data_IF_479085585008
#
_entry.id   IF_479085585008
#
_cell.length_a   1.000
_cell.length_b   1.000
_cell.length_c   1.000
_cell.angle_alpha   90.00
_cell.angle_beta   90.00
_cell.angle_gamma   90.00
#
_symmetry.space_group_name_H-M   'P 1'
#
loop_
_entity.id
_entity.type
_entity.pdbx_description
1 polymer ?
#
# COMPACT_ATOMS: atom_id res chain seq x y z
N UNK A 1 -40.13 -13.19 -25.55
CA UNK A 1 -39.96 -13.04 -24.46
C UNK A 1 -40.30 -13.62 -23.03
N UNK A 2 -39.16 -13.57 -22.64
CA UNK A 2 -39.29 -14.27 -21.48
C UNK A 2 -40.15 -13.43 -20.63
N UNK A 3 -40.97 -14.19 -19.61
CA UNK A 3 -41.53 -14.28 -18.51
C UNK A 3 -40.88 -13.59 -18.04
N UNK A 4 -41.38 -12.17 -16.76
CA UNK A 4 -40.76 -10.94 -15.84
C UNK A 4 -40.48 -12.25 -15.01
N UNK A 5 -41.41 -13.28 -14.80
CA UNK A 5 -40.69 -14.09 -13.86
C UNK A 5 -39.89 -15.38 -14.01
N UNK A 6 -39.87 -15.41 -15.02
CA UNK A 6 -38.53 -16.70 -15.15
C UNK A 6 -37.08 -15.97 -15.24
N UNK A 7 -37.03 -14.28 -15.25
CA UNK A 7 -35.84 -13.85 -15.12
C UNK A 7 -35.88 -13.42 -14.04
N UNK A 8 -36.47 -13.40 -12.87
CA UNK A 8 -36.23 -13.43 -11.35
C UNK A 8 -35.51 -14.34 -10.50
N UNK A 9 -36.29 -15.66 -11.51
CA UNK A 9 -36.17 -16.93 -10.65
C UNK A 9 -34.14 -17.23 -11.38
N UNK A 10 -34.20 -16.43 -12.64
CA UNK A 10 -32.82 -17.38 -12.91
C UNK A 10 -31.63 -16.71 -12.45
N UNK A 11 -31.78 -14.93 -11.91
CA UNK A 11 -30.88 -14.32 -11.21
C UNK A 11 -31.16 -15.16 -9.83
N UNK A 12 -32.01 -15.16 -9.03
CA UNK A 12 -32.34 -15.90 -7.74
C UNK A 12 -31.33 -17.23 -7.79
N UNK A 13 -31.39 -18.36 -8.40
CA UNK A 13 -30.60 -19.55 -9.04
C UNK A 13 -29.22 -18.95 -8.82
N UNK A 14 -28.49 -18.12 -9.34
CA UNK A 14 -27.87 -17.76 -9.49
C UNK A 14 -26.78 -16.82 -8.25
N UNK A 15 -27.40 -16.06 -7.45
CA UNK A 15 -27.38 -15.54 -6.22
C UNK A 15 -27.26 -17.11 -5.00
N UNK A 16 -27.95 -17.82 -5.25
CA UNK A 16 -27.65 -18.91 -4.36
C UNK A 16 -26.37 -19.56 -4.68
N UNK A 17 -25.64 -19.71 -5.80
CA UNK A 17 -24.39 -20.65 -6.31
C UNK A 17 -23.53 -20.07 -5.38
N UNK A 18 -23.51 -18.80 -4.94
CA UNK A 18 -22.14 -17.82 -4.40
C UNK A 18 -22.46 -17.37 -2.51
N UNK A 19 -23.81 -17.54 -2.82
CA UNK A 19 -24.44 -16.63 -1.23
C UNK A 19 -23.59 -17.89 0.10
N UNK A 20 -23.97 -19.24 -0.44
CA UNK A 20 -23.49 -20.27 0.57
C UNK A 20 -21.74 -20.24 0.98
N UNK A 21 -20.98 -19.53 -0.25
CA UNK A 21 -19.30 -19.87 -0.36
C UNK A 21 -19.21 -19.31 1.15
N UNK A 22 -18.69 -19.52 2.42
CA UNK A 22 -17.77 -18.75 3.45
C UNK A 22 -16.27 -18.56 3.37
N UNK A 23 -15.64 -19.25 2.70
CA UNK A 23 -14.19 -19.44 2.61
C UNK A 23 -13.92 -18.35 1.27
N UNK A 24 -13.13 -17.35 1.85
CA UNK A 24 -12.42 -16.67 0.41
C UNK A 24 -11.61 -16.93 -0.53
N UNK A 25 -10.71 -18.40 -0.14
CA UNK A 25 -10.33 -18.86 -1.34
C UNK A 25 -11.03 -19.84 -2.12
N UNK A 26 -11.93 -20.03 -1.42
CA UNK A 26 -13.41 -20.98 -2.79
C UNK A 26 -14.13 -19.50 -3.58
N UNK A 27 -14.06 -18.51 -2.50
CA UNK A 27 -14.93 -17.42 -3.42
C UNK A 27 -13.75 -16.77 -4.34
N UNK A 28 -12.76 -16.66 -3.66
CA UNK A 28 -12.00 -15.89 -5.17
C UNK A 28 -11.89 -17.43 -6.25
N UNK A 29 -11.61 -18.45 -6.22
CA UNK A 29 -11.74 -19.36 -7.12
C UNK A 29 -13.28 -19.88 -8.03
N UNK A 30 -14.15 -19.30 -7.44
CA UNK A 30 -15.52 -19.31 -8.14
C UNK A 30 -15.45 -17.48 -8.52
N UNK A 31 -14.97 -16.78 -8.16
CA UNK A 31 -15.14 -15.48 -8.94
C UNK A 31 -14.47 -15.56 -10.24
N UNK A 32 -12.98 -16.22 -10.26
CA UNK A 32 -12.30 -16.61 -11.51
C UNK A 32 -12.92 -17.46 -12.40
N UNK A 33 -13.49 -18.31 -12.15
CA UNK A 33 -14.29 -19.28 -12.75
C UNK A 33 -15.30 -18.44 -13.52
N UNK A 34 -16.16 -17.66 -12.67
CA UNK A 34 -17.42 -17.02 -13.31
C UNK A 34 -17.59 -15.53 -13.71
N UNK A 35 -16.44 -15.12 -13.72
CA UNK A 35 -15.71 -13.72 -14.18
C UNK A 35 -16.82 -12.83 -15.17
N UNK A 36 -16.79 -13.34 -16.00
CA UNK A 36 -17.62 -12.86 -17.24
C UNK A 36 -19.32 -13.08 -16.82
N UNK A 37 -19.57 -14.06 -16.64
CA UNK A 37 -20.74 -14.28 -16.40
C UNK A 37 -21.43 -13.28 -14.98
N UNK A 38 -20.02 -13.08 -14.11
CA UNK A 38 -21.09 -12.15 -12.97
C UNK A 38 -20.89 -10.67 -13.78
N UNK A 39 -20.12 -10.42 -14.32
CA UNK A 39 -19.33 -9.09 -15.89
C UNK A 39 -20.89 -8.74 -15.99
N UNK A 40 -21.74 -9.87 -16.79
CA UNK A 40 -23.08 -9.68 -18.09
C UNK A 40 -24.22 -9.99 -16.63
N UNK A 41 -24.42 -10.44 -15.52
CA UNK A 41 -25.36 -10.30 -14.87
C UNK A 41 -25.98 -9.18 -14.44
N UNK A 42 -26.74 -9.09 -14.15
CA UNK A 42 -28.10 -7.74 -13.61
C UNK A 42 -27.05 -7.46 -12.35
N UNK A 43 -27.79 -6.04 -11.93
CA UNK A 43 -27.21 -4.91 -11.22
C UNK A 43 -27.42 -5.60 -9.50
N UNK A 44 -28.53 -6.43 -9.66
CA UNK A 44 -29.19 -7.05 -8.45
C UNK A 44 -27.72 -8.15 -8.13
N UNK A 45 -27.81 -9.23 -8.98
CA UNK A 45 -27.13 -9.71 -8.70
C UNK A 45 -25.20 -9.52 -8.63
N UNK A 46 -24.85 -8.51 -9.09
CA UNK A 46 -23.80 -7.78 -8.57
C UNK A 46 -23.73 -7.50 -7.33
N UNK A 47 -24.67 -6.73 -6.91
CA UNK A 47 -24.75 -5.94 -5.38
C UNK A 47 -24.74 -6.90 -4.30
N UNK A 48 -25.70 -8.33 -4.62
CA UNK A 48 -25.04 -9.38 -4.00
C UNK A 48 -24.14 -10.13 -3.78
N UNK A 49 -23.22 -10.54 -4.73
CA UNK A 49 -22.05 -10.69 -5.52
C UNK A 49 -21.11 -9.68 -4.05
N UNK A 50 -21.30 -8.73 -4.07
CA UNK A 50 -20.12 -7.56 -3.62
C UNK A 50 -20.31 -7.60 -2.19
N UNK A 51 -22.15 -7.65 -1.59
CA UNK A 51 -22.25 -8.05 -0.24
C UNK A 51 -21.87 -8.98 0.78
N UNK A 52 -21.66 -10.28 -0.23
CA UNK A 52 -21.27 -11.73 0.16
C UNK A 52 -19.80 -11.32 0.35
N UNK A 53 -18.94 -11.01 -0.52
CA UNK A 53 -17.97 -10.56 -1.17
C UNK A 53 -17.57 -9.78 0.75
N UNK A 54 -18.09 -8.90 0.75
CA UNK A 54 -17.34 -8.08 2.08
C UNK A 54 -17.96 -8.71 2.97
N UNK A 55 -19.15 -9.51 3.42
CA UNK A 55 -19.38 -10.49 4.42
C UNK A 55 -18.37 -11.64 4.68
N UNK A 56 -17.68 -11.84 3.46
CA UNK A 56 -16.66 -13.15 3.61
C UNK A 56 -14.88 -12.35 4.28
N UNK A 57 -14.56 -11.34 3.48
CA UNK A 57 -13.32 -10.54 3.54
C UNK A 57 -13.43 -9.63 4.89
N UNK A 58 -14.71 -9.21 4.96
CA UNK A 58 -15.09 -7.76 5.84
C UNK A 58 -15.11 -6.20 4.66
N UNK A 59 -14.95 -5.34 5.06
CA UNK A 59 -14.83 -4.20 3.96
C UNK A 59 -13.19 -3.87 3.94
N UNK A 60 -12.40 -4.97 4.25
CA UNK A 60 -10.98 -4.88 3.52
C UNK A 60 -10.57 -5.65 2.46
N UNK A 61 -10.85 -5.02 1.02
CA UNK A 61 -10.70 -6.22 0.05
C UNK A 61 -11.70 -5.96 -1.38
N UNK A 62 -11.43 -4.90 -1.83
CA UNK A 62 -12.08 -5.51 -3.42
C UNK A 62 -10.53 -5.12 -4.25
N UNK A 63 -9.58 -6.31 -4.69
CA UNK A 63 -8.40 -5.78 -5.80
C UNK A 63 -9.07 -6.94 -6.85
N UNK A 64 -9.41 -6.35 -8.17
CA UNK A 64 -9.46 -6.56 -9.45
C UNK A 64 -8.35 -7.78 -9.44
N UNK A 65 -8.05 -9.17 -9.72
CA UNK A 65 -7.02 -9.47 -10.21
C UNK A 65 -6.51 -9.64 -11.39
N UNK A 66 -6.75 -8.34 -12.13
CA UNK A 66 -6.35 -7.98 -13.81
C UNK A 66 -5.68 -6.55 -13.27
N UNK A 67 -4.44 -6.81 -13.10
CA UNK A 67 -3.64 -6.01 -14.74
C UNK A 67 -2.03 -6.19 -14.17
N UNK A 68 -1.60 -6.77 -15.04
CA UNK A 68 0.26 -7.40 -14.99
C UNK A 68 1.06 -7.33 -13.99
N UNK A 69 1.84 -8.93 -13.57
CA UNK A 69 2.92 -8.66 -12.82
C UNK A 69 3.85 -7.67 -12.98
N UNK A 70 4.32 -6.57 -12.29
CA UNK A 70 5.26 -5.56 -12.34
C UNK A 70 6.30 -5.98 -12.82
N UNK A 71 6.92 -5.02 -13.99
CA UNK A 71 8.24 -5.61 -14.85
C UNK A 71 9.08 -5.45 -13.67
N UNK A 72 10.21 -6.84 -13.58
CA UNK A 72 11.15 -7.27 -12.92
C UNK A 72 12.24 -6.09 -13.60
N UNK A 73 12.47 -5.24 -13.01
CA UNK A 73 13.29 -4.12 -13.28
C UNK A 73 14.90 -4.56 -13.88
N UNK A 74 14.46 -4.39 -15.34
CA UNK A 74 15.93 -5.28 -16.53
C UNK A 74 16.79 -4.48 -16.43
N UNK A 75 17.19 -3.60 -15.62
CA UNK A 75 18.87 -3.18 -15.84
C UNK A 75 19.18 -2.06 -14.52
N UNK A 76 20.33 -2.66 -13.81
CA UNK A 76 20.95 -2.47 -12.56
C UNK A 76 21.28 -1.05 -12.51
N UNK A 77 20.99 -0.14 -11.53
CA UNK A 77 21.95 0.59 -10.51
C UNK A 77 21.01 0.28 -8.84
N UNK A 78 21.75 -0.20 -8.01
CA UNK A 78 21.62 -0.70 -7.24
C UNK A 78 20.76 0.33 -6.28
N UNK A 79 19.64 0.70 -5.71
CA UNK A 79 18.79 1.18 -4.48
C UNK A 79 19.12 0.18 -3.28
N UNK A 80 20.41 -0.44 -3.45
CA UNK A 80 20.27 -1.04 -2.23
C UNK A 80 21.19 -0.77 -1.05
N UNK A 81 21.57 0.57 -1.53
CA UNK A 81 21.27 1.80 0.05
C UNK A 81 19.95 1.62 0.35
N UNK A 82 19.06 0.94 0.76
CA UNK A 82 17.69 0.65 1.11
C UNK A 82 18.43 1.51 2.42
N UNK A 83 17.73 2.87 1.99
CA UNK A 83 17.68 3.96 3.25
C UNK A 83 16.94 3.06 4.73
N UNK A 84 18.10 3.17 5.85
CA UNK A 84 18.16 2.35 6.83
C UNK A 84 16.82 2.48 7.21
N UNK A 85 15.58 1.81 7.36
CA UNK A 85 14.28 2.66 7.89
C UNK A 85 14.68 3.55 9.27
N UNK A 86 15.50 3.02 10.13
CA UNK A 86 16.38 3.97 11.08
C UNK A 86 16.63 5.61 10.72
N UNK A 87 16.69 6.06 9.79
CA UNK A 87 16.74 7.22 8.88
C UNK A 87 15.82 8.37 8.54
N UNK A 88 14.84 7.36 8.73
CA UNK A 88 13.24 8.12 7.77
C UNK A 88 12.80 9.03 8.83
N UNK A 89 12.25 10.47 8.21
CA UNK A 89 11.99 11.59 9.06
C UNK A 89 10.43 11.20 9.42
N UNK A 90 9.80 10.81 8.32
CA UNK A 90 8.39 10.65 8.78
C UNK A 90 7.29 9.22 9.67
N UNK A 91 8.03 9.61 10.57
CA UNK A 91 7.71 7.98 11.72
C UNK A 91 6.85 8.55 12.83
N UNK A 92 5.70 7.45 12.62
CA UNK A 92 4.86 7.64 14.46
C UNK A 92 4.82 7.18 15.22
N UNK A 93 5.48 7.55 16.63
CA UNK A 93 5.74 6.32 17.63
C UNK A 93 4.65 6.15 17.68
N UNK A 94 3.72 4.83 17.75
CA UNK A 94 2.66 3.95 18.19
C UNK A 94 2.96 2.89 19.02
N UNK A 95 1.77 2.70 19.98
CA UNK A 95 2.10 1.59 21.27
C UNK A 95 1.66 0.81 20.80
N UNK A 96 1.59 -0.73 20.53
CA UNK A 96 1.40 -1.42 20.40
C UNK A 96 0.55 -2.58 21.69
N UNK A 97 -0.41 -3.37 21.94
CA UNK A 97 -1.21 -3.87 22.83
C UNK A 97 -0.33 -5.23 22.42
N UNK A 98 -0.43 -6.09 21.04
CA UNK A 98 -0.09 -6.88 20.77
C UNK A 98 0.76 -7.10 19.24
N UNK A 99 2.02 -7.88 19.20
CA UNK A 99 2.36 -7.88 17.73
C UNK A 99 2.37 -9.49 17.46
N UNK A 100 2.07 -9.53 16.10
CA UNK A 100 1.44 -10.63 15.60
C UNK A 100 3.22 -10.73 14.52
N UNK A 101 3.32 -12.09 14.42
CA UNK A 101 4.53 -12.30 14.00
C UNK A 101 4.09 -13.22 12.59
N UNK A 102 4.95 -13.43 11.44
CA UNK A 102 4.82 -14.43 10.45
C UNK A 102 6.27 -14.14 9.97
N UNK A 103 7.02 -16.11 10.09
CA UNK A 103 7.90 -16.53 9.67
C UNK A 103 8.03 -16.70 8.13
N UNK A 104 9.18 -15.70 7.58
CA UNK A 104 8.83 -16.61 5.72
C UNK A 104 10.09 -17.16 5.05
N UNK A 105 10.48 -17.98 4.97
CA UNK A 105 11.67 -18.95 4.39
C UNK A 105 12.17 -18.38 2.68
N UNK A 106 13.08 -17.38 2.41
CA UNK A 106 13.24 -17.17 1.25
C UNK A 106 14.64 -17.75 0.69
N UNK A 107 14.69 -18.39 -0.34
CA UNK A 107 16.29 -18.22 -1.33
C UNK A 107 16.70 -17.18 -1.44
N UNK A 108 17.56 -16.32 -0.80
CA UNK A 108 18.65 -15.03 -1.16
C UNK A 108 20.28 -15.61 -1.65
N UNK A 109 20.30 -16.02 -2.90
CA UNK A 109 21.72 -16.50 -3.55
C UNK A 109 21.45 -17.80 -2.90
N UNK A 110 22.66 -18.02 -2.38
CA UNK A 110 22.44 -19.81 -2.58
C UNK A 110 22.00 -20.38 -0.92
N UNK A 111 21.65 -19.58 -0.16
CA UNK A 111 21.01 -19.88 1.36
C UNK A 111 19.62 -19.20 1.16
N UNK A 112 19.44 -19.95 2.45
CA UNK A 112 17.85 -20.11 2.77
C UNK A 112 18.01 -19.06 3.86
N UNK A 113 17.35 -18.03 4.23
CA UNK A 113 17.27 -16.86 5.11
C UNK A 113 15.52 -16.87 5.92
N UNK A 114 15.55 -17.36 6.63
CA UNK A 114 14.03 -16.98 7.88
C UNK A 114 14.56 -15.09 7.73
N UNK A 115 13.20 -14.79 7.43
CA UNK A 115 12.57 -13.51 7.72
C UNK A 115 11.43 -13.38 8.12
N UNK A 116 11.01 -12.34 8.91
CA UNK A 116 10.27 -12.73 9.66
C UNK A 116 9.41 -10.88 9.06
N UNK A 117 7.85 -11.18 9.36
CA UNK A 117 6.79 -10.01 9.10
C UNK A 117 5.82 -9.82 10.51
N UNK A 118 5.69 -8.46 10.61
CA UNK A 118 5.35 -7.82 12.30
C UNK A 118 3.99 -7.08 11.80
N UNK A 119 2.81 -7.42 12.17
CA UNK A 119 1.67 -6.61 12.38
C UNK A 119 1.54 -6.45 13.75
N UNK A 120 0.68 -5.24 14.42
CA UNK A 120 0.56 -5.14 16.07
C UNK A 120 -0.65 -4.29 15.95
N UNK A 121 -1.54 -4.80 16.94
CA UNK A 121 -2.63 -4.39 17.74
C UNK A 121 -2.09 -3.10 18.21
N UNK A 122 -2.83 -1.45 17.62
CA UNK A 122 -2.75 -0.66 18.36
C UNK A 122 -3.00 -0.40 19.45
N UNK A 123 -2.41 -0.29 20.56
CA UNK A 123 -3.39 0.11 21.94
C UNK A 123 -4.59 1.00 22.56
N UNK A 124 -4.16 2.03 21.29
CA UNK A 124 -5.53 3.17 21.79
C UNK A 124 -6.59 2.76 20.44
N UNK A 125 -6.94 2.47 19.51
CA UNK A 125 -7.78 2.49 18.48
C UNK A 125 -8.30 0.86 18.22
N UNK A 126 -7.23 -0.14 18.53
CA UNK A 126 -6.96 -1.76 18.70
C UNK A 126 -7.05 -1.82 17.10
N UNK A 127 -6.49 -1.31 16.51
CA UNK A 127 -6.79 -1.72 14.75
C UNK A 127 -5.38 -2.30 14.42
N UNK A 128 -5.44 -2.79 13.21
CA UNK A 128 -4.07 -3.98 13.25
C UNK A 128 -3.20 -3.19 12.48
N UNK A 129 -2.21 -2.78 12.63
CA UNK A 129 -1.27 -2.30 11.72
C UNK A 129 -0.06 -3.14 10.97
N UNK A 130 0.53 -3.30 9.96
CA UNK A 130 1.69 -3.59 9.78
C UNK A 130 3.03 -2.47 10.40
N UNK A 131 3.75 -3.45 10.72
CA UNK A 131 4.90 -2.72 11.49
C UNK A 131 6.10 -2.54 10.37
N UNK A 132 6.57 -3.85 10.67
CA UNK A 132 7.53 -4.08 9.77
C UNK A 132 7.72 -5.38 8.61
N UNK A 133 8.08 -5.35 7.47
CA UNK A 133 8.25 -6.69 6.40
C UNK A 133 9.55 -7.68 6.49
N UNK A 134 9.86 -8.56 5.90
CA UNK A 134 11.11 -8.88 5.81
C UNK A 134 12.50 -8.54 6.84
N UNK A 135 12.18 -8.60 7.79
CA UNK A 135 12.73 -8.74 9.34
C UNK A 135 14.22 -9.82 9.14
N UNK A 136 15.67 -9.75 9.17
CA UNK A 136 16.16 -10.30 9.53
C UNK A 136 16.08 -10.53 11.60
N UNK A 137 16.18 -11.92 11.79
CA UNK A 137 16.89 -12.11 13.31
C UNK A 137 17.31 -10.69 14.16
N UNK A 138 18.63 -10.32 13.47
CA UNK A 138 19.70 -9.22 13.90
C UNK A 138 18.50 -7.91 14.43
N UNK A 139 17.55 -7.64 13.40
CA UNK A 139 16.56 -6.42 12.91
C UNK A 139 15.69 -6.82 14.40
N UNK A 140 15.26 -8.23 14.45
CA UNK A 140 14.34 -8.41 15.62
C UNK A 140 15.50 -8.08 17.19
N UNK A 141 16.01 -8.48 17.10
CA UNK A 141 16.60 -8.02 18.52
C UNK A 141 16.65 -6.42 18.52
N UNK A 142 17.23 -5.56 17.42
CA UNK A 142 17.05 -4.14 17.45
C UNK A 142 16.22 -3.75 18.32
N UNK A 143 14.62 -4.07 17.41
CA UNK A 143 13.77 -3.66 17.74
C UNK A 143 12.92 -3.71 18.68
N UNK A 144 13.14 -5.73 18.98
CA UNK A 144 12.14 -5.78 20.28
C UNK A 144 13.17 -6.12 21.51
N UNK A 145 14.32 -5.84 21.34
CA UNK A 145 15.54 -6.40 22.42
C UNK A 145 15.38 -8.06 22.38
N UNK A 146 16.61 -8.42 23.28
CA UNK A 146 16.45 -10.23 23.37
C UNK A 146 16.06 -10.77 23.51
N UNK A 147 15.27 -10.70 24.69
CA UNK A 147 14.35 -11.20 25.39
C UNK A 147 12.66 -11.47 24.48
N UNK A 148 11.85 -10.55 23.71
CA UNK A 148 11.03 -10.73 23.13
C UNK A 148 11.28 -11.35 21.65
N UNK A 149 12.28 -11.23 21.75
CA UNK A 149 13.20 -11.65 19.81
C UNK A 149 13.11 -13.37 20.14
N UNK A 150 13.84 -13.58 21.14
CA UNK A 150 13.98 -15.26 21.63
C UNK A 150 12.66 -15.77 21.48
N UNK A 151 11.65 -15.00 22.28
CA UNK A 151 10.12 -15.94 22.55
C UNK A 151 9.41 -16.19 21.01
N UNK A 152 9.61 -14.93 19.75
CA UNK A 152 9.67 -14.96 19.07
C UNK A 152 10.36 -16.03 17.93
N UNK A 153 11.63 -16.36 18.23
CA UNK A 153 12.60 -17.52 17.52
C UNK A 153 11.98 -18.78 18.10
N UNK A 154 11.89 -18.94 19.24
CA UNK A 154 11.63 -20.73 20.34
C UNK A 154 10.09 -20.88 19.83
N UNK A 155 9.47 -19.71 19.50
CA UNK A 155 7.85 -20.16 18.75
C UNK A 155 8.15 -20.50 17.33
N UNK A 156 9.09 -19.67 16.87
CA UNK A 156 9.20 -19.72 15.17
C UNK A 156 10.06 -21.30 15.28
N UNK A 157 10.25 -21.84 15.54
CA UNK A 157 10.88 -22.98 15.88
C UNK A 157 9.96 -24.12 15.46
N UNK A 158 8.26 -24.10 16.14
CA UNK A 158 7.10 -24.66 15.55
C UNK A 158 6.29 -23.92 14.92
N UNK A 159 6.00 -23.38 14.79
CA UNK A 159 5.04 -22.12 14.18
C UNK A 159 5.64 -21.58 13.05
N UNK A 160 4.84 -20.94 11.86
CA UNK A 160 5.20 -20.37 10.92
C UNK A 160 4.72 -18.51 11.65
N UNK A 161 3.42 -18.55 12.48
CA UNK A 161 2.70 -17.60 13.15
C UNK A 161 3.14 -17.53 14.45
N UNK A 162 2.39 -16.26 15.04
CA UNK A 162 2.24 -16.60 16.63
C UNK A 162 1.92 -15.18 16.57
N UNK A 163 1.94 -15.05 18.38
CA UNK A 163 1.53 -13.31 18.58
C UNK A 163 2.04 -13.10 20.43
N UNK A 164 2.51 -12.22 20.25
CA UNK A 164 3.25 -11.27 21.45
C UNK A 164 2.52 -10.63 21.92
N UNK A 165 1.99 -10.78 23.31
CA UNK A 165 0.92 -10.04 24.12
C UNK A 165 2.12 -9.13 25.30
N UNK A 166 1.96 -7.77 24.91
CA UNK A 166 2.81 -6.58 25.66
C UNK A 166 2.54 -5.06 25.11
N UNK A 167 3.10 -4.30 25.85
CA UNK A 167 3.03 -3.15 25.20
C UNK A 167 4.36 -2.09 24.74
N UNK A 168 4.04 -2.37 23.46
CA UNK A 168 5.23 -2.20 22.33
C UNK A 168 5.24 -0.84 22.00
N UNK A 169 6.01 0.07 22.22
CA UNK A 169 6.82 1.63 21.42
C UNK A 169 7.57 1.47 20.80
N UNK A 170 6.67 1.89 19.25
CA UNK A 170 7.44 1.49 18.40
C UNK A 170 7.02 2.06 16.84
N UNK A 171 8.52 3.25 16.63
CA UNK A 171 8.35 3.76 15.19
C UNK A 171 8.20 3.03 14.21
N UNK A 172 6.77 3.18 13.88
CA UNK A 172 6.14 2.97 12.62
C UNK A 172 6.28 3.84 11.71
N UNK A 173 5.70 3.01 10.34
CA UNK A 173 5.46 4.44 8.90
C UNK A 173 4.44 5.29 9.14
N UNK A 174 4.61 6.64 9.51
CA UNK A 174 3.82 7.99 9.63
C UNK A 174 3.10 8.13 8.22
N UNK A 175 1.88 8.75 8.61
CA UNK A 175 0.99 8.99 7.09
C UNK A 175 1.01 10.84 7.59
N UNK A 176 0.74 11.16 6.51
CA UNK A 176 0.55 12.82 6.53
C UNK A 176 -0.39 13.12 5.41
N UNK A 177 -1.49 14.27 5.57
CA UNK A 177 -1.90 15.05 4.97
C UNK A 177 -0.79 16.37 4.92
N UNK A 178 -0.93 16.31 3.30
CA UNK A 178 -0.26 17.60 2.77
C UNK A 178 -0.45 18.15 1.60
N UNK A 179 0.07 19.47 1.34
CA UNK A 179 -0.42 19.94 -0.03
C UNK A 179 0.98 20.41 -0.69
N UNK A 180 0.69 19.85 -1.86
CA UNK A 180 1.93 20.39 -2.69
C UNK A 180 1.51 21.86 -3.43
N UNK A 181 2.65 22.82 -3.28
CA UNK A 181 2.84 23.97 -3.46
C UNK A 181 2.49 23.94 -5.56
N UNK A 182 1.87 24.70 -5.91
CA UNK A 182 1.91 25.34 -7.08
C UNK A 182 2.79 25.17 -8.49
N UNK A 183 2.89 24.87 -9.17
CA UNK A 183 4.22 24.81 -10.86
C UNK A 183 4.93 26.42 -10.25
N UNK A 184 5.96 26.23 -10.07
CA UNK A 184 6.76 26.97 -10.01
C UNK A 184 6.79 28.07 -11.62
N UNK A 185 6.80 27.36 -12.31
CA UNK A 185 6.66 27.66 -13.97
C UNK A 185 5.67 27.30 -14.98
N UNK A 186 5.41 27.74 -16.19
CA UNK A 186 4.41 27.39 -17.08
C UNK A 186 4.72 25.85 -17.63
N UNK A 187 6.13 25.33 -17.60
CA UNK A 187 6.60 23.92 -18.14
C UNK A 187 6.59 22.66 -16.96
N UNK A 188 6.07 23.69 -15.75
CA UNK A 188 5.92 22.69 -14.78
C UNK A 188 4.70 21.66 -14.91
N UNK A 189 5.00 20.25 -14.36
CA UNK A 189 3.46 19.26 -14.90
C UNK A 189 2.52 20.12 -13.23
N UNK A 190 1.44 19.80 -14.15
CA UNK A 190 0.53 20.26 -13.59
C UNK A 190 0.26 19.17 -12.17
N UNK A 191 0.58 18.04 -12.60
CA UNK A 191 0.46 16.69 -11.22
C UNK A 191 1.82 16.33 -10.92
N UNK A 192 1.94 16.16 -9.42
CA UNK A 192 2.67 15.81 -9.04
C UNK A 192 3.36 14.17 -9.24
N UNK A 193 4.03 13.80 -9.36
CA UNK A 193 4.57 12.23 -9.71
C UNK A 193 5.56 11.83 -8.64
N UNK A 194 5.55 10.91 -7.74
CA UNK A 194 6.26 10.08 -7.12
C UNK A 194 6.01 8.83 -7.58
N UNK A 195 7.60 8.68 -7.34
CA UNK A 195 7.36 6.77 -7.54
C UNK A 195 8.25 6.41 -6.19
N UNK A 196 7.96 5.42 -6.10
CA UNK A 196 8.61 4.57 -4.93
C UNK A 196 8.27 3.09 -5.31
N UNK A 197 9.24 1.43 -5.56
CA UNK A 197 9.57 0.84 -5.33
C UNK A 197 8.70 0.26 -6.78
N UNK A 198 8.61 1.28 -7.89
CA UNK A 198 7.72 0.91 -9.08
C UNK A 198 6.27 0.93 -8.89
N UNK A 199 5.86 1.46 -7.47
CA UNK A 199 4.48 2.54 -8.01
C UNK A 199 5.07 3.46 -8.03
N UNK A 200 3.87 3.97 -8.57
CA UNK A 200 3.77 5.61 -9.14
C UNK A 200 2.41 6.59 -8.23
N UNK A 201 2.63 7.56 -8.01
CA UNK A 201 1.40 7.92 -7.20
C UNK A 201 1.57 9.28 -8.13
N UNK A 202 0.33 9.88 -8.72
CA UNK A 202 0.37 11.16 -9.41
C UNK A 202 -0.84 11.81 -8.59
N UNK A 203 -1.01 13.19 -8.67
CA UNK A 203 -1.52 13.43 -7.53
C UNK A 203 -1.63 14.90 -7.71
N UNK A 204 -2.72 16.01 -7.91
CA UNK A 204 -2.59 17.44 -8.02
C UNK A 204 -2.31 18.17 -7.30
N UNK A 205 -1.32 19.53 -7.37
CA UNK A 205 -0.68 20.43 -7.23
C UNK A 205 -1.87 21.10 -6.29
N UNK A 206 -1.88 21.69 -5.23
CA UNK A 206 -2.92 22.32 -4.30
C UNK A 206 -3.79 21.77 -3.98
N UNK A 207 -3.91 20.37 -3.82
CA UNK A 207 -4.90 19.99 -3.18
C UNK A 207 -4.48 19.05 -2.16
N UNK A 208 -5.50 19.12 -0.99
CA UNK A 208 -5.23 17.88 0.40
C UNK A 208 -4.70 16.94 -0.11
N UNK A 209 -3.80 16.05 0.34
CA UNK A 209 -3.26 14.40 0.14
C UNK A 209 -2.53 13.63 0.93
N UNK A 210 -3.20 12.03 1.50
CA UNK A 210 -2.44 12.04 2.53
C UNK A 210 -1.59 10.96 2.00
N UNK A 211 -0.41 11.16 2.11
CA UNK A 211 0.79 10.16 1.79
C UNK A 211 1.23 9.30 3.27
N UNK A 212 2.33 8.62 2.88
CA UNK A 212 2.91 7.42 3.25
C UNK A 212 4.19 8.58 3.53
N UNK A 213 4.69 8.28 4.71
CA UNK A 213 6.17 9.08 5.24
C UNK A 213 7.14 8.82 4.02
N UNK A 214 6.81 7.47 3.46
CA UNK A 214 8.18 6.98 2.60
C UNK A 214 8.29 7.95 1.15
N UNK A 215 7.04 8.27 0.33
CA UNK A 215 6.67 9.01 -0.51
C UNK A 215 7.07 10.68 -0.63
N UNK A 216 6.96 11.42 1.12
CA UNK A 216 7.31 12.36 1.47
C UNK A 216 9.01 12.06 1.21
N UNK A 217 9.80 11.55 1.31
CA UNK A 217 10.78 10.99 1.72
C UNK A 217 11.50 11.40 0.17
N UNK A 218 10.76 10.40 -0.65
CA UNK A 218 10.75 10.81 -2.42
C UNK A 218 11.08 12.35 -2.27
N UNK A 219 9.91 12.93 -2.30
CA UNK A 219 9.51 14.52 -2.59
C UNK A 219 11.15 15.63 -1.85
N UNK A 220 10.83 14.64 -0.88
CA UNK A 220 12.44 15.70 0.04
C UNK A 220 13.48 15.24 -0.88
N UNK A 221 13.76 14.02 -1.36
CA UNK A 221 14.91 14.05 -2.21
C UNK A 221 14.80 14.20 -3.86
N UNK A 222 13.64 14.74 -4.11
CA UNK A 222 13.41 15.20 -5.76
C UNK A 222 14.06 16.44 -5.88
N UNK A 223 15.18 16.97 -5.97
CA UNK A 223 16.10 17.77 -5.75
C UNK A 223 16.40 18.21 -7.11
N UNK A 224 17.07 19.72 -7.70
CA UNK A 224 17.43 19.97 -9.06
C UNK A 224 18.70 20.82 -8.56
N UNK A 225 19.66 20.44 -8.91
CA UNK A 225 20.73 21.64 -9.16
C UNK A 225 20.54 22.93 -10.07
N UNK A 226 20.65 23.96 -9.31
CA UNK A 226 20.35 25.14 -10.31
C UNK A 226 21.79 25.74 -10.26
N UNK A 227 22.03 25.89 -11.65
CA UNK A 227 23.35 26.72 -12.58
C UNK A 227 23.10 27.84 -12.84
N UNK A 228 24.16 28.75 -12.89
CA UNK A 228 24.12 30.08 -14.07
C UNK A 228 24.88 30.05 -15.10
N UNK A 229 24.70 30.41 -15.87
CA UNK A 229 25.98 30.38 -17.06
C UNK A 229 26.16 32.15 -16.91
N UNK A 230 27.74 32.23 -16.73
CA UNK A 230 27.87 34.01 -17.02
C UNK A 230 29.21 33.01 -17.99
N UNK A 231 29.28 34.16 -18.95
CA UNK A 231 30.27 34.26 -20.10
C UNK A 231 32.07 34.17 -19.74
N UNK A 232 32.42 34.54 -18.67
CA UNK A 232 34.09 34.65 -18.39
C UNK A 232 34.01 33.65 -17.33
N UNK A 233 33.20 33.01 -16.52
CA UNK A 233 33.23 31.38 -15.60
C UNK A 233 32.36 30.45 -15.59
N UNK A 234 31.90 30.31 -16.96
CA UNK A 234 31.17 28.76 -17.61
C UNK A 234 30.10 28.35 -16.43
N UNK A 235 29.37 27.56 -16.38
CA UNK A 235 28.78 26.97 -15.49
C UNK A 235 28.97 26.53 -14.36
N UNK A 236 28.50 27.08 -13.27
CA UNK A 236 28.37 27.31 -12.11
C UNK A 236 27.24 27.09 -11.21
N UNK A 237 27.67 26.12 -10.38
CA UNK A 237 26.01 25.58 -9.17
C UNK A 237 25.84 26.87 -8.41
N UNK A 238 25.01 27.52 -8.43
CA UNK A 238 24.62 28.59 -7.44
C UNK A 238 23.62 28.05 -6.11
N UNK A 239 22.92 26.89 -6.32
CA UNK A 239 22.03 26.15 -5.18
C UNK A 239 21.10 24.89 -5.88
N UNK A 240 20.79 23.86 -5.06
CA UNK A 240 19.65 23.12 -5.04
C UNK A 240 17.90 23.58 -4.66
N UNK A 241 17.29 23.10 -5.94
CA UNK A 241 15.70 23.63 -5.66
C UNK A 241 15.14 22.59 -5.75
N UNK A 242 14.16 21.52 -4.44
CA UNK A 242 13.03 20.83 -4.73
C UNK A 242 12.31 21.37 -5.79
N UNK A 243 11.85 20.11 -5.94
CA UNK A 243 11.33 19.97 -7.22
C UNK A 243 9.16 19.64 -6.91
N UNK A 244 9.62 19.10 -5.83
CA UNK A 244 7.87 18.80 -5.08
C UNK A 244 8.19 19.52 -3.72
N UNK A 245 7.86 20.86 -3.68
CA UNK A 245 7.91 21.19 -2.58
C UNK A 245 6.62 20.64 -1.70
N UNK A 246 5.99 20.84 -0.49
CA UNK A 246 4.59 20.51 0.16
C UNK A 246 4.88 21.22 1.35
N UNK A 247 3.93 21.02 1.68
CA UNK A 247 3.51 22.12 3.11
C UNK A 247 3.05 20.22 3.86
N UNK A 248 3.15 20.28 5.12
CA UNK A 248 2.41 19.04 6.26
C UNK A 248 1.57 19.98 6.75
N UNK A 249 0.51 19.60 6.78
CA UNK A 249 -0.85 20.10 7.74
C UNK A 249 -1.13 19.10 9.01
N UNK A 250 -0.90 17.83 8.77
CA UNK A 250 -1.59 17.33 9.91
C UNK A 250 -1.12 15.60 10.01
N UNK A 251 -0.61 14.92 10.75
CA UNK A 251 -1.25 13.40 10.85
C UNK A 251 -1.69 13.05 10.65
N UNK A 252 -1.87 11.99 9.45
CA UNK A 252 -2.67 11.16 9.02
C UNK A 252 -2.96 9.43 9.74
N UNK A 253 -4.20 8.71 8.87
CA UNK A 253 -4.19 7.46 9.39
C UNK A 253 -4.09 6.34 8.38
N UNK A 254 -3.52 5.63 8.39
CA UNK A 254 -3.64 4.43 7.52
C UNK A 254 -5.03 4.27 6.39
N UNK A 255 -5.64 4.78 7.12
CA UNK A 255 -7.46 3.89 6.93
C UNK A 255 -7.79 5.60 5.63
N UNK A 256 -7.37 6.52 6.31
CA UNK A 256 -7.41 7.95 5.45
C UNK A 256 -6.96 7.64 4.18
N UNK A 257 -5.40 7.29 4.24
CA UNK A 257 -4.91 7.22 3.07
C UNK A 257 -5.33 6.34 1.89
N UNK A 258 -5.93 4.76 2.39
CA UNK A 258 -6.56 3.82 1.47
C UNK A 258 -7.64 4.32 1.16
N UNK A 259 -8.79 4.91 1.93
CA UNK A 259 -9.98 5.68 1.76
C UNK A 259 -10.13 6.69 0.41
N UNK A 260 -8.57 8.12 0.51
CA UNK A 260 -7.98 8.67 -0.56
C UNK A 260 -7.57 8.37 -1.69
N UNK A 261 -6.82 7.30 -1.78
CA UNK A 261 -5.99 6.47 -2.90
C UNK A 261 -7.40 5.62 -3.61
N UNK A 262 -8.52 5.46 -2.99
CA UNK A 262 -9.50 4.37 -3.47
C UNK A 262 -10.37 5.34 -4.60
N UNK A 263 -10.00 6.66 -3.76
CA UNK A 263 -11.33 7.47 -4.52
C UNK A 263 -10.33 7.98 -5.72
N UNK A 264 -9.30 8.32 -5.37
CA UNK A 264 -8.37 8.89 -6.80
C UNK A 264 -7.97 8.07 -7.70
N UNK A 265 -7.66 6.44 -7.38
CA UNK A 265 -8.14 5.47 -8.63
C UNK A 265 -9.23 5.45 -9.31
N UNK A 266 -10.18 5.49 -8.68
CA UNK A 266 -11.60 5.67 -9.34
C UNK A 266 -11.87 6.58 -10.16
N UNK A 267 -11.05 7.56 -10.22
CA UNK A 267 -11.76 9.22 -10.96
C UNK A 267 -10.72 8.65 -12.01
N UNK A 268 -9.19 8.70 -11.78
CA UNK A 268 -8.52 8.31 -12.94
C UNK A 268 -8.52 7.01 -13.74
N UNK A 269 -9.33 6.13 -13.36
CA UNK A 269 -10.04 4.74 -14.30
C UNK A 269 -11.20 5.21 -14.97
N UNK A 270 -12.51 6.25 -14.33
CA UNK A 270 -13.12 7.07 -15.23
C UNK A 270 -12.81 8.04 -16.43
N UNK A 271 -11.85 8.74 -15.89
CA UNK A 271 -11.03 9.69 -17.40
C UNK A 271 -10.32 8.87 -18.31
N UNK A 272 -9.27 7.96 -17.74
CA UNK A 272 -9.28 6.95 -19.05
C UNK A 272 -10.29 6.29 -19.43
N UNK A 273 -11.21 5.70 -19.38
CA UNK A 273 -12.67 5.47 -20.04
C UNK A 273 -13.40 6.02 -21.05
N UNK A 274 -13.16 7.74 -20.62
CA UNK A 274 -13.51 8.40 -21.79
C UNK A 274 -13.08 8.76 -22.89
N UNK A 275 -11.02 9.16 -22.38
CA UNK A 275 -10.63 9.45 -23.26
C UNK A 275 -9.66 8.50 -24.46
N UNK A 276 -10.09 7.36 -23.88
CA UNK A 276 -10.39 6.15 -25.04
C UNK A 276 -11.47 5.72 -25.89
N UNK A 277 -12.52 5.95 -25.53
CA UNK A 277 -13.98 5.81 -26.41
C UNK A 277 -14.08 7.02 -27.18
#
# INVERSE_FOLDING_TARGET
MATKDSQEQQEKDFINEFIRIAGEGILRDYEKKNRDRIGEASLIVKDAFDKQWIKVTGNSYYQPVTTVAPPTAAFGRNNTERSDPRSRKYRANVVFSEIQWQKIRRKIGKRIKDLYNLKGKVKETGAVRPIFQNLTIDRLKEIFGEQDTEKILVAGKANDHGEIKGSFDLKVEGYWEVIFAPAGNLNDPVDVQLMWEGQCLIMKRMAEVVLPGFYLEVADNATQDNFIQTPKDGRKKIGVIQKYPYTVLREATLEEFLAQKASGDRIMRDKRAKDEG
#
